data_IF_895771300424
#
_entry.id   IF_895771300424
#
_cell.length_a   1.000
_cell.length_b   1.000
_cell.length_c   1.000
_cell.angle_alpha   90.00
_cell.angle_beta   90.00
_cell.angle_gamma   90.00
#
_symmetry.space_group_name_H-M   'P 1'
#
loop_
_entity.id
_entity.type
_entity.pdbx_description
1 polymer ?
#
# COMPACT_ATOMS: atom_id res chain seq x y z
N UNK A 1 21.52 12.02 2.09
CA UNK A 1 22.51 11.07 2.82
C UNK A 1 22.87 10.13 1.89
N UNK A 2 24.63 9.66 1.30
CA UNK A 2 24.78 8.72 0.79
C UNK A 2 24.87 7.24 1.35
N UNK A 3 24.75 7.32 2.88
CA UNK A 3 24.54 5.86 3.49
C UNK A 3 22.70 5.59 3.14
N UNK A 4 21.91 6.36 3.06
CA UNK A 4 20.57 5.72 3.18
C UNK A 4 19.85 5.48 1.97
N UNK A 5 20.65 5.60 0.63
CA UNK A 5 20.59 5.10 -0.57
C UNK A 5 19.54 6.18 -1.26
N UNK A 6 18.61 5.07 -2.52
CA UNK A 6 17.62 5.66 -3.15
C UNK A 6 16.17 5.58 -2.44
N UNK A 7 15.70 6.65 -1.56
CA UNK A 7 15.03 7.60 -0.75
C UNK A 7 13.46 7.73 -1.55
N UNK A 8 13.30 7.70 -2.93
CA UNK A 8 12.14 7.61 -3.58
C UNK A 8 11.15 6.79 -3.63
N UNK A 9 9.65 7.22 -3.79
CA UNK A 9 8.64 6.32 -3.59
C UNK A 9 8.40 5.74 -4.84
N UNK A 10 8.05 4.54 -4.86
CA UNK A 10 7.90 3.89 -6.22
C UNK A 10 6.86 3.13 -6.12
N UNK A 11 5.15 3.24 -7.05
CA UNK A 11 4.06 2.61 -6.80
C UNK A 11 4.12 1.04 -7.18
N UNK A 12 5.22 1.02 -8.17
CA UNK A 12 5.49 -0.58 -8.41
C UNK A 12 6.35 -1.30 -7.33
N UNK A 13 7.28 -0.69 -6.79
CA UNK A 13 8.28 -1.06 -5.36
C UNK A 13 7.10 -1.35 -4.50
N UNK A 14 5.99 -0.58 -4.07
CA UNK A 14 4.73 -0.65 -2.97
C UNK A 14 4.80 -0.15 -1.83
N UNK A 15 5.47 1.00 -2.18
CA UNK A 15 5.85 2.19 -1.10
C UNK A 15 5.09 3.34 -1.48
N UNK A 16 4.20 2.97 -2.40
CA UNK A 16 2.73 3.78 -2.96
C UNK A 16 1.55 3.43 -2.64
N UNK A 17 0.80 4.11 -1.77
CA UNK A 17 -0.91 3.39 -1.78
C UNK A 17 -1.91 4.61 -2.27
N UNK A 18 -2.91 3.94 -2.68
CA UNK A 18 -3.66 4.95 -3.10
C UNK A 18 -5.17 3.94 -2.26
N UNK A 19 -5.98 5.42 -1.95
CA UNK A 19 -7.17 5.67 -1.00
C UNK A 19 -7.99 6.69 -0.63
N UNK A 20 -8.52 6.41 0.10
CA UNK A 20 -9.74 7.02 1.00
C UNK A 20 -9.98 7.40 2.29
N UNK A 21 -9.22 7.75 2.86
CA UNK A 21 -9.34 7.75 4.87
C UNK A 21 -11.02 8.04 5.29
N UNK A 22 -11.48 8.91 4.66
CA UNK A 22 -13.50 8.84 4.81
C UNK A 22 -14.23 7.45 4.57
N UNK A 23 -13.92 7.17 3.60
CA UNK A 23 -14.80 5.87 3.18
C UNK A 23 -13.54 4.42 3.94
N UNK A 24 -12.71 4.32 4.21
CA UNK A 24 -11.98 3.71 4.88
C UNK A 24 -10.93 2.35 4.40
N UNK A 25 -10.98 3.16 3.11
CA UNK A 25 -10.33 1.93 1.90
C UNK A 25 -9.00 2.16 1.43
N UNK A 26 -8.19 1.47 1.13
CA UNK A 26 -6.75 1.92 0.20
C UNK A 26 -6.29 0.60 -0.16
N UNK A 27 -5.17 0.49 -1.05
CA UNK A 27 -4.57 0.02 -1.70
C UNK A 27 -3.20 0.16 -2.08
N UNK A 28 -2.19 -1.00 -2.47
CA UNK A 28 -0.99 -0.95 -3.02
C UNK A 28 -0.82 -1.70 -4.08
N UNK A 29 0.17 -1.86 -4.59
CA UNK A 29 0.25 -2.36 -6.34
C UNK A 29 0.25 -3.91 -5.68
N UNK A 30 0.93 -4.43 -4.64
CA UNK A 30 1.42 -5.56 -4.22
C UNK A 30 0.07 -6.29 -3.95
N UNK A 31 -0.97 -5.62 -3.45
CA UNK A 31 -2.08 -6.11 -3.12
C UNK A 31 -2.83 -7.09 -4.32
N UNK A 32 -2.82 -6.25 -5.38
CA UNK A 32 -3.44 -6.37 -6.21
C UNK A 32 -2.61 -7.22 -6.92
N UNK A 33 -1.38 -7.24 -7.68
CA UNK A 33 -0.76 -7.98 -7.67
C UNK A 33 -0.62 -9.59 -7.28
N UNK A 34 -0.75 -9.54 -5.61
CA UNK A 34 -1.30 -11.10 -5.25
C UNK A 34 -2.39 -11.57 -5.49
N UNK A 35 -3.47 -10.85 -6.10
CA UNK A 35 -4.84 -11.67 -6.62
C UNK A 35 -4.55 -11.69 -7.85
N UNK A 36 -3.79 -10.84 -9.36
CA UNK A 36 -3.83 -11.13 -10.28
C UNK A 36 -2.24 -12.46 -10.60
N UNK A 37 -1.60 -12.56 -9.92
CA UNK A 37 -0.20 -13.50 -9.87
C UNK A 37 -1.13 -14.55 -9.99
N UNK A 38 -1.94 -14.94 -8.78
CA UNK A 38 -2.74 -16.14 -8.65
C UNK A 38 -3.53 -16.49 -10.17
N UNK A 39 -4.16 -15.29 -10.51
CA UNK A 39 -5.47 -15.50 -11.39
C UNK A 39 -4.45 -15.97 -12.81
N UNK A 40 -3.40 -15.43 -12.80
CA UNK A 40 -2.48 -15.32 -14.55
C UNK A 40 -1.51 -16.60 -14.27
N UNK A 41 -1.21 -17.38 -13.26
CA UNK A 41 -0.04 -18.29 -12.96
C UNK A 41 0.75 -17.33 -13.27
N UNK A 42 1.47 -15.76 -12.61
CA UNK A 42 2.41 -15.35 -12.74
C UNK A 42 3.10 -14.71 -11.82
N UNK A 43 4.62 -14.74 -11.74
CA UNK A 43 4.95 -14.76 -10.04
C UNK A 43 4.84 -12.88 -10.08
N UNK A 44 4.38 -13.03 -8.61
CA UNK A 44 3.81 -11.11 -8.03
C UNK A 44 4.52 -10.58 -8.28
N UNK A 45 6.08 -10.56 -7.70
CA UNK A 45 6.78 -9.75 -8.17
C UNK A 45 6.88 -8.86 -9.69
N UNK A 46 6.91 -9.83 -10.70
CA UNK A 46 7.05 -9.42 -12.38
C UNK A 46 4.83 -8.61 -12.44
N UNK A 47 4.22 -8.99 -11.50
CA UNK A 47 2.70 -8.54 -12.09
C UNK A 47 2.90 -7.05 -11.42
N UNK A 48 3.55 -7.61 -10.46
CA UNK A 48 3.50 -5.80 -9.43
C UNK A 48 3.89 -4.68 -10.70
N UNK A 49 5.25 -4.87 -10.84
CA UNK A 49 5.75 -4.03 -12.24
C UNK A 49 4.90 -3.85 -13.13
N UNK A 50 3.98 -5.24 -14.02
CA UNK A 50 3.17 -5.08 -14.85
C UNK A 50 1.81 -4.14 -14.48
N UNK A 51 1.60 -3.81 -13.35
CA UNK A 51 0.59 -3.29 -12.81
C UNK A 51 0.38 -1.50 -12.79
N UNK A 52 1.72 -1.32 -13.57
CA UNK A 52 2.30 0.32 -13.20
C UNK A 52 3.14 0.61 -14.59
N UNK A 53 3.54 2.17 -14.61
CA UNK A 53 4.08 2.56 -15.79
C UNK A 53 3.54 2.78 -17.17
N UNK A 54 4.03 2.22 -18.69
CA UNK A 54 3.97 2.03 -19.28
C UNK A 54 3.68 0.32 -19.93
N UNK A 55 2.80 -0.34 -19.16
CA UNK A 55 2.63 -1.47 -19.49
C UNK A 55 0.73 -1.84 -19.88
N UNK A 56 0.86 -2.82 -21.04
CA UNK A 56 -0.45 -2.32 -21.66
C UNK A 56 -0.80 -4.11 -21.64
N UNK A 57 -2.16 -4.36 -21.35
CA UNK A 57 -2.24 -6.29 -21.62
C UNK A 57 -3.78 -5.60 -22.79
N UNK A 58 -3.11 -6.83 -24.03
CA UNK A 58 -3.93 -7.21 -24.69
C UNK A 58 -5.00 -8.12 -24.75
N UNK A 59 -6.49 -7.90 -24.21
CA UNK A 59 -7.28 -8.94 -24.20
C UNK A 59 -7.53 -10.18 -24.82
N UNK A 60 -7.73 -9.65 -26.21
CA UNK A 60 -7.88 -10.49 -27.59
C UNK A 60 -6.36 -11.68 -27.13
N UNK A 61 -5.71 -10.66 -27.37
CA UNK A 61 -3.91 -11.94 -27.66
C UNK A 61 -3.66 -12.57 -26.35
N UNK A 62 -4.30 -11.98 -25.32
CA UNK A 62 -3.81 -12.13 -23.95
C UNK A 62 -1.90 -12.17 -23.73
N UNK A 63 -1.41 -10.86 -24.34
CA UNK A 63 -0.50 -10.38 -24.47
C UNK A 63 0.28 -8.96 -23.90
N UNK A 64 1.40 -8.93 -23.18
CA UNK A 64 1.58 -8.07 -22.49
C UNK A 64 2.31 -7.05 -24.01
N UNK A 65 2.48 -5.72 -23.79
CA UNK A 65 2.93 -4.45 -24.50
C UNK A 65 3.58 -3.67 -23.81
N UNK A 66 4.47 -2.89 -24.50
CA UNK A 66 4.71 -1.58 -23.70
C UNK A 66 4.36 -0.39 -24.71
N UNK A 67 3.97 -0.25 -25.52
CA UNK A 67 3.34 0.53 -26.33
C UNK A 67 1.89 0.46 -26.34
N UNK A 68 1.32 1.68 -26.55
CA UNK A 68 0.67 1.98 -26.33
C UNK A 68 -0.95 1.22 -27.50
N UNK A 69 -0.64 1.12 -28.31
CA UNK A 69 -1.13 0.37 -29.71
C UNK A 69 -0.74 -1.11 -29.88
N UNK A 70 -1.57 -1.90 -30.17
CA UNK A 70 -1.73 -3.43 -30.90
C UNK A 70 -1.02 -3.34 -32.22
N UNK A 71 -0.77 -4.57 -32.83
CA UNK A 71 -0.51 -4.58 -33.92
C UNK A 71 -1.18 -4.28 -35.46
N UNK A 72 -2.45 -3.60 -35.12
CA UNK A 72 -3.19 -3.24 -35.85
C UNK A 72 -3.33 -1.55 -35.66
N UNK A 73 -2.94 -1.16 -35.15
CA UNK A 73 -2.67 0.44 -34.58
C UNK A 73 -3.99 0.44 -33.45
N UNK A 74 -4.81 -0.67 -33.25
CA UNK A 74 -5.56 0.09 -31.72
C UNK A 74 -5.11 0.68 -30.69
N UNK A 75 -5.71 1.47 -29.99
CA UNK A 75 -5.35 1.81 -28.55
C UNK A 75 -5.39 0.35 -27.77
N UNK A 76 -4.61 0.48 -26.99
CA UNK A 76 -4.75 -0.83 -25.43
C UNK A 76 -4.53 0.35 -24.30
N UNK A 77 -5.47 -0.23 -23.29
CA UNK A 77 -5.43 0.39 -21.86
C UNK A 77 -4.28 0.37 -21.11
N UNK A 78 -3.93 1.33 -20.45
CA UNK A 78 -2.59 0.81 -19.37
C UNK A 78 -3.53 -0.22 -18.51
N UNK A 79 -2.30 -0.67 -17.78
CA UNK A 79 -2.51 -1.95 -16.73
C UNK A 79 -2.90 -1.82 -15.68
N UNK A 80 -2.27 -0.44 -14.95
CA UNK A 80 -3.27 0.17 -14.24
C UNK A 80 -4.75 0.49 -14.21
N UNK A 81 -4.78 1.00 -15.31
CA UNK A 81 -6.41 1.57 -15.55
C UNK A 81 -7.10 0.26 -15.62
N UNK A 82 -7.10 -0.80 -16.60
CA UNK A 82 -7.53 -1.54 -16.95
C UNK A 82 -7.75 -3.13 -15.74
N UNK A 83 -6.61 -3.14 -14.70
CA UNK A 83 -7.08 -3.86 -13.66
C UNK A 83 -7.07 -3.62 -12.72
N UNK A 84 -7.12 -2.12 -12.20
CA UNK A 84 -7.12 -1.52 -10.80
C UNK A 84 -8.33 -0.84 -10.88
N UNK A 85 -8.05 0.33 -11.60
CA UNK A 85 -9.32 1.67 -11.47
C UNK A 85 -10.64 1.08 -12.13
N UNK A 86 -10.45 0.40 -13.46
CA UNK A 86 -11.64 -0.19 -13.88
C UNK A 86 -13.23 -0.90 -13.32
N UNK A 87 -12.16 -1.84 -12.38
CA UNK A 87 -13.00 -2.85 -11.47
C UNK A 87 -13.31 -1.91 -10.34
N UNK A 88 -13.04 -0.83 -9.62
CA UNK A 88 -13.35 0.18 -8.71
C UNK A 88 -14.14 0.76 -9.40
N UNK A 89 -14.02 1.91 -10.45
CA UNK A 89 -15.36 3.06 -11.03
C UNK A 89 -16.27 1.97 -11.20
N UNK A 90 -16.50 0.60 -12.03
CA UNK A 90 -17.71 0.15 -11.95
C UNK A 90 -18.20 -0.55 -11.19
N UNK A 91 -17.61 -0.74 -10.03
CA UNK A 91 -18.06 -1.14 -8.25
C UNK A 91 -18.95 0.11 -7.58
N UNK A 92 -18.08 1.51 -8.02
CA UNK A 92 -18.54 2.63 -7.87
C UNK A 92 -20.04 3.10 -8.31
N UNK A 93 -19.76 2.90 -9.50
CA UNK A 93 -20.71 3.24 -10.75
C UNK A 93 -22.14 2.45 -10.45
N UNK A 94 -21.94 0.54 -10.01
CA UNK A 94 -22.89 0.07 -10.02
C UNK A 94 -23.72 0.22 -8.74
N UNK A 95 -22.99 0.89 -7.99
CA UNK A 95 -23.78 0.55 -6.09
C UNK A 95 -24.28 2.04 -6.07
N UNK A 96 -23.57 3.30 -6.68
CA UNK A 96 -24.13 4.49 -6.95
C UNK A 96 -25.61 4.60 -7.48
N UNK A 97 -24.93 3.83 -8.63
CA UNK A 97 -26.87 3.79 -9.43
C UNK A 97 -27.32 2.92 -9.66
N UNK A 98 -27.83 2.13 -8.54
CA UNK A 98 -28.65 1.07 -8.19
C UNK A 98 -28.51 0.12 -9.08
N UNK A 99 -28.11 -0.60 -10.07
CA UNK A 99 -27.27 -1.56 -10.61
C UNK A 99 -26.82 -3.07 -9.79
N UNK A 100 -28.06 -3.47 -9.13
CA UNK A 100 -27.98 -4.33 -8.09
C UNK A 100 -27.81 -6.00 -8.56
N UNK A 101 -28.23 -6.25 -9.64
CA UNK A 101 -27.74 -7.50 -10.30
C UNK A 101 -25.78 -7.11 -10.92
N UNK A 102 -25.91 -5.97 -11.59
CA UNK A 102 -24.25 -5.86 -11.88
C UNK A 102 -23.48 -6.12 -10.38
N UNK A 103 -24.18 -5.56 -9.19
CA UNK A 103 -23.15 -5.28 -8.11
C UNK A 103 -23.43 -6.50 -7.34
N UNK A 104 -23.89 -7.55 -7.73
CA UNK A 104 -24.20 -8.98 -7.04
C UNK A 104 -23.34 -9.54 -7.76
N UNK A 105 -23.06 -10.07 -9.23
CA UNK A 105 -22.06 -10.32 -9.81
C UNK A 105 -20.72 -9.97 -9.31
N UNK A 106 -20.61 -8.74 -9.33
CA UNK A 106 -19.01 -8.17 -9.13
C UNK A 106 -18.71 -8.27 -7.63
N UNK A 107 -19.80 -8.37 -6.45
CA UNK A 107 -19.42 -8.80 -5.47
C UNK A 107 -19.00 -9.92 -5.31
N UNK A 108 -19.42 -11.67 -5.70
CA UNK A 108 -18.92 -12.73 -6.10
C UNK A 108 -17.99 -12.74 -7.08
N UNK A 109 -17.60 -11.95 -8.00
CA UNK A 109 -16.17 -12.30 -8.50
C UNK A 109 -15.24 -11.07 -7.78
N UNK A 110 -15.17 -10.11 -6.96
CA UNK A 110 -14.58 -10.13 -5.80
C UNK A 110 -14.11 -10.12 -4.64
N UNK A 111 -15.05 -11.48 -4.64
CA UNK A 111 -15.01 -12.59 -2.99
C UNK A 111 -15.55 -11.81 -2.22
N UNK A 112 -16.44 -10.47 -2.32
CA UNK A 112 -16.55 -9.82 -1.20
C UNK A 112 -18.22 -10.28 -0.15
N UNK A 113 -17.87 -10.75 0.66
CA UNK A 113 -19.15 -11.04 1.46
C UNK A 113 -19.90 -10.34 2.69
N UNK A 114 -20.81 -10.20 1.83
CA UNK A 114 -21.67 -9.12 2.71
C UNK A 114 -22.33 -10.06 3.88
N UNK A 115 -23.04 -9.05 5.33
CA UNK A 115 -23.90 -9.47 6.12
C UNK A 115 -24.82 -9.67 5.96
N UNK A 116 -26.24 -10.10 6.21
CA UNK A 116 -27.34 -10.20 5.92
C UNK A 116 -27.79 -8.48 6.26
N UNK A 117 -27.70 -7.69 7.42
CA UNK A 117 -28.12 -6.16 7.58
C UNK A 117 -26.86 -5.19 6.63
N UNK A 118 -25.95 -5.80 6.03
CA UNK A 118 -25.15 -5.41 5.09
C UNK A 118 -25.72 -4.93 3.72
N UNK A 119 -26.54 -6.25 3.34
CA UNK A 119 -27.63 -5.95 2.35
C UNK A 119 -28.53 -5.06 1.81
N UNK A 120 -29.18 -4.75 3.05
CA UNK A 120 -29.88 -3.74 2.88
C UNK A 120 -29.76 -2.13 2.82
N UNK A 121 -28.25 -2.20 2.60
CA UNK A 121 -27.95 -0.54 2.59
C UNK A 121 -27.99 -0.42 1.28
N UNK A 122 -27.93 0.98 0.69
CA UNK A 122 -28.07 1.26 -0.54
C UNK A 122 -26.91 2.09 -0.38
N UNK A 123 -26.67 2.96 -2.13
CA UNK A 123 -26.01 4.03 -2.06
C UNK A 123 -24.63 4.62 -1.53
N UNK A 124 -24.37 5.55 -1.36
CA UNK A 124 -22.80 5.95 0.17
C UNK A 124 -22.90 4.76 0.96
N UNK A 125 -23.77 4.48 2.05
CA UNK A 125 -23.30 3.62 3.07
C UNK A 125 -22.87 2.28 2.50
N UNK A 126 -23.88 1.38 1.42
CA UNK A 126 -23.48 0.09 0.62
C UNK A 126 -22.09 0.43 0.28
N UNK A 127 -21.68 1.11 -0.38
CA UNK A 127 -20.29 1.36 -1.15
C UNK A 127 -18.90 1.78 0.26
N UNK A 128 -19.42 2.29 1.36
CA UNK A 128 -18.53 2.05 2.14
C UNK A 128 -18.47 0.90 2.95
N UNK A 129 -19.30 0.03 3.11
CA UNK A 129 -19.17 -1.19 3.89
C UNK A 129 -18.38 -2.09 2.70
N UNK A 130 -19.02 -2.15 1.48
CA UNK A 130 -17.87 -2.84 0.35
C UNK A 130 -16.79 -2.45 -0.01
N UNK A 131 -16.29 -1.21 -0.20
CA UNK A 131 -15.08 -0.77 -0.40
C UNK A 131 -13.98 -1.26 1.11
N UNK A 132 -14.35 -1.47 2.17
CA UNK A 132 -13.58 -1.52 3.02
C UNK A 132 -13.41 -3.18 3.45
N UNK A 133 -14.67 -3.73 3.22
CA UNK A 133 -14.27 -5.22 2.76
C UNK A 133 -13.64 -5.14 1.48
N UNK A 134 -13.30 -4.71 0.19
CA UNK A 134 -12.59 -5.05 -0.74
C UNK A 134 -11.17 -4.53 -0.57
N UNK A 135 -11.14 -3.44 0.04
CA UNK A 135 -9.64 -2.87 -0.02
C UNK A 135 -9.46 -2.03 1.44
N UNK A 136 -9.18 -3.08 2.92
CA UNK A 136 -9.06 -2.50 3.67
C UNK A 136 -8.01 -1.78 4.05
N UNK A 137 -8.09 -0.42 4.15
CA UNK A 137 -7.33 0.92 4.36
C UNK A 137 -5.84 0.25 5.21
N UNK A 138 -6.39 0.20 6.72
CA UNK A 138 -5.61 -0.55 7.66
C UNK A 138 -4.58 -1.73 7.00
N UNK A 139 -4.74 -2.56 6.02
CA UNK A 139 -3.78 -3.71 5.75
C UNK A 139 -3.04 -3.21 4.57
N UNK A 140 -3.49 -1.91 3.43
CA UNK A 140 -2.55 -1.85 2.81
C UNK A 140 -1.37 -0.43 3.65
N UNK A 141 -1.58 -0.05 4.37
CA UNK A 141 -0.69 1.15 5.30
C UNK A 141 0.29 0.48 6.32
N UNK A 142 -0.33 -0.40 7.01
CA UNK A 142 0.34 -1.90 7.48
C UNK A 142 1.56 -2.35 7.05
N UNK A 143 1.24 -2.53 5.71
CA UNK A 143 2.20 -3.57 4.85
C UNK A 143 2.78 -2.92 4.35
N UNK A 144 3.05 -1.65 3.78
CA UNK A 144 4.33 -0.41 3.61
C UNK A 144 4.67 -0.20 4.80
N UNK A 145 4.25 0.15 5.95
CA UNK A 145 4.88 0.10 7.19
C UNK A 145 6.11 -1.20 7.15
N UNK A 146 5.10 -2.36 7.94
CA UNK A 146 6.63 -3.57 8.13
C UNK A 146 7.06 -3.66 6.72
N UNK A 147 6.99 -3.65 5.44
CA UNK A 147 7.76 -3.92 4.56
C UNK A 147 9.00 -2.63 4.10
N UNK A 148 8.81 -1.77 4.32
CA UNK A 148 9.55 -0.67 3.74
C UNK A 148 9.83 0.11 4.80
N UNK A 149 9.70 0.43 6.20
CA UNK A 149 10.35 1.19 6.94
C UNK A 149 11.03 0.42 7.64
N UNK A 150 12.30 1.44 8.04
CA UNK A 150 13.45 0.53 8.30
C UNK A 150 13.25 0.17 10.04
N UNK A 151 13.76 -0.98 10.37
CA UNK A 151 13.62 -1.22 12.11
C UNK A 151 14.95 -0.23 12.56
N UNK A 152 14.94 0.24 13.54
CA UNK A 152 15.83 0.44 14.54
C UNK A 152 16.79 -0.37 14.55
N UNK A 153 17.15 -1.26 14.27
CA UNK A 153 18.45 -1.99 13.97
C UNK A 153 19.06 -1.46 12.86
N UNK A 154 18.44 -1.41 11.98
CA UNK A 154 18.52 -0.74 10.54
C UNK A 154 18.82 0.58 10.34
N UNK A 155 17.93 1.78 11.42
CA UNK A 155 18.20 3.23 11.26
C UNK A 155 19.08 3.27 11.71
N UNK A 156 19.39 3.13 12.87
CA UNK A 156 20.51 3.93 13.83
C UNK A 156 21.86 3.63 13.21
N UNK A 157 22.37 2.72 12.41
CA UNK A 157 23.36 2.45 11.83
C UNK A 157 23.92 3.91 10.63
N UNK A 158 23.16 4.16 9.91
CA UNK A 158 23.17 5.58 9.47
C UNK A 158 22.98 6.70 10.00
N UNK A 159 22.35 6.56 10.89
CA UNK A 159 21.59 7.96 12.30
C UNK A 159 22.27 8.22 12.92
N UNK A 160 23.07 7.05 13.54
CA UNK A 160 24.32 7.50 14.74
C UNK A 160 24.99 8.98 14.42
N UNK A 161 24.74 9.40 13.36
CA UNK A 161 26.33 10.53 13.36
C UNK A 161 25.73 11.54 13.28
N UNK A 162 24.43 11.98 13.15
CA UNK A 162 23.76 12.60 12.97
C UNK A 162 23.00 13.33 14.26
N UNK A 163 22.76 11.62 15.17
CA UNK A 163 21.70 11.93 16.62
C UNK A 163 22.68 12.45 17.67
N UNK A 164 24.15 11.80 17.72
CA UNK A 164 25.10 11.73 18.95
C UNK A 164 26.33 12.99 18.08
N UNK A 165 26.46 14.07 19.69
CA UNK A 165 27.74 14.64 18.68
C UNK A 165 28.90 14.33 19.64
N UNK A 166 29.04 13.36 20.18
CA UNK A 166 30.43 12.60 20.91
C UNK A 166 31.11 11.85 20.03
N UNK A 167 32.80 11.67 20.35
CA UNK A 167 33.03 10.98 19.62
C UNK A 167 32.11 9.63 18.86
N UNK A 168 32.84 9.48 17.53
CA UNK A 168 31.66 8.49 16.26
C UNK A 168 32.46 6.76 16.98
N UNK A 169 33.54 6.85 17.85
CA UNK A 169 34.81 6.12 17.61
C UNK A 169 34.52 5.67 19.13
N UNK A 170 33.39 6.07 19.85
CA UNK A 170 33.33 5.59 21.37
C UNK A 170 32.48 4.52 21.71
N UNK A 171 32.54 4.02 23.39
CA UNK A 171 31.07 2.83 23.26
C UNK A 171 29.67 3.64 23.23
N UNK A 172 29.73 4.61 23.35
CA UNK A 172 27.86 5.24 22.94
C UNK A 172 28.12 5.37 21.85
N UNK A 173 28.63 5.71 20.69
CA UNK A 173 28.57 5.62 19.44
C UNK A 173 28.28 4.27 18.83
N UNK A 174 29.04 3.30 19.36
CA UNK A 174 29.23 1.98 19.09
C UNK A 174 27.70 1.47 19.36
N UNK A 175 26.99 1.57 20.69
CA UNK A 175 25.93 1.33 21.21
C UNK A 175 24.83 1.59 20.29
N UNK A 176 24.61 2.93 19.98
CA UNK A 176 23.99 3.27 19.21
C UNK A 176 24.01 2.67 17.63
N UNK A 177 25.11 2.43 17.15
CA UNK A 177 24.99 2.21 15.81
C UNK A 177 25.01 0.99 15.78
N UNK A 178 24.62 -0.25 16.90
CA UNK A 178 24.75 -1.95 16.79
C UNK A 178 23.43 -1.58 17.38
N UNK A 179 22.66 -1.12 17.61
CA UNK A 179 21.53 -0.63 18.58
C UNK A 179 21.81 -1.83 19.66
N UNK A 180 22.58 -1.93 20.22
CA UNK A 180 23.00 -3.07 21.50
C UNK A 180 22.17 -2.82 22.46
N UNK A 181 21.22 -3.64 22.84
CA UNK A 181 20.62 -3.40 24.80
C UNK A 181 21.38 -3.72 25.59
N UNK A 182 22.80 -4.46 25.16
CA UNK A 182 23.86 -4.51 26.43
C UNK A 182 25.11 -3.09 26.52
N UNK A 183 24.73 -2.51 25.51
CA UNK A 183 25.70 -1.36 25.64
C UNK A 183 24.87 0.05 26.45
N UNK A 184 26.02 0.86 26.42
CA UNK A 184 25.66 1.90 27.76
C UNK A 184 23.94 2.47 27.14
N UNK A 185 23.61 3.13 28.19
CA UNK A 185 22.27 3.44 28.36
C UNK A 185 21.84 5.10 27.81
N UNK A 186 21.77 5.17 26.45
CA UNK A 186 21.59 6.17 25.74
C UNK A 186 19.80 6.20 25.37
N UNK A 187 19.45 7.90 25.96
CA UNK A 187 17.68 8.08 25.96
C UNK A 187 17.66 9.40 25.74
N UNK A 188 17.07 9.76 24.62
CA UNK A 188 16.53 11.01 23.97
C UNK A 188 15.07 10.83 24.23
N UNK A 189 15.65 12.19 25.45
CA UNK A 189 13.73 13.14 26.30
C UNK A 189 13.36 14.00 24.75
N UNK A 190 12.37 13.39 23.89
CA UNK A 190 11.87 13.96 22.90
C UNK A 190 11.03 15.05 23.10
N UNK A 191 10.16 15.49 24.46
CA UNK A 191 8.88 16.01 25.00
C UNK A 191 8.61 15.16 26.28
N UNK A 192 8.01 16.47 27.14
CA UNK A 192 7.06 16.45 28.28
C UNK A 192 5.67 16.34 27.75
N UNK A 193 4.87 15.21 28.71
CA UNK A 193 3.68 14.66 27.82
C UNK A 193 3.18 14.92 29.09
N UNK A 194 2.01 16.16 28.80
CA UNK A 194 0.78 16.46 30.06
C UNK A 194 0.38 15.28 30.54
N UNK A 195 -0.23 15.45 31.66
CA UNK A 195 -1.03 14.40 33.10
C UNK A 195 -1.85 15.53 33.56
N UNK A 196 -2.54 14.23 34.28
CA UNK A 196 -3.94 15.23 35.13
C UNK A 196 -3.46 15.30 36.74
N UNK A 197 -1.98 14.92 36.77
CA UNK A 197 -1.27 15.14 38.35
C UNK A 197 -1.46 16.44 37.87
N UNK A 198 -1.57 17.46 38.42
CA UNK A 198 -1.70 18.77 38.73
C UNK A 198 -0.25 18.66 39.96
N UNK A 199 0.81 18.70 39.37
CA UNK A 199 2.13 19.44 40.12
C UNK A 199 3.33 18.49 39.25
N UNK A 200 3.20 17.81 38.17
CA UNK A 200 4.74 17.51 37.81
C UNK A 200 4.22 17.59 36.22
N UNK A 201 5.20 18.98 35.75
CA UNK A 201 4.78 19.21 34.25
C UNK A 201 3.75 19.87 33.36
#
# INVERSE_FOLDING_TARGET
DPEMGDVQVYPDQGTVAFGSGLHGWAFTLRQFANRYAKKFGADRAKMMQKLWGENYFNPATKKWSKTSTDANGKPLERAFNMFILDPIFKLFDSIMNMKKDQTAAMLEKLEIKLKPEERDLEGKPLLKVVMRKFLPAAEALLEMIVIHLPSPATAQRYRVASLYEGPQDDECANGIRECDPKGPLMLYVSKMVPTSDKGRF
#
